data_IF_939471214841
#
_entry.id   IF_939471214841
#
_cell.length_a   1.000
_cell.length_b   1.000
_cell.length_c   1.000
_cell.angle_alpha   90.00
_cell.angle_beta   90.00
_cell.angle_gamma   90.00
#
_symmetry.space_group_name_H-M   'P 1'
#
loop_
_entity.id
_entity.type
_entity.pdbx_description
1 polymer ?
#
# COMPACT_ATOMS: atom_id res chain seq x y z
N UNK A 1 -2.30 -6.13 -1.04
CA UNK A 1 -0.84 -5.82 -1.20
C UNK A 1 -0.04 -5.83 -0.17
N UNK A 2 0.05 -7.40 -0.46
CA UNK A 2 0.68 -8.77 0.61
C UNK A 2 1.50 -8.06 1.37
N UNK A 3 2.48 -7.58 0.64
CA UNK A 3 3.70 -6.95 1.61
C UNK A 3 3.71 -5.65 2.32
N UNK A 4 2.77 -4.72 2.40
CA UNK A 4 2.56 -3.23 2.82
C UNK A 4 2.59 -3.58 4.11
N UNK A 5 2.81 -4.49 5.12
CA UNK A 5 1.75 -4.66 6.45
C UNK A 5 0.98 -3.86 6.70
N UNK A 6 0.00 -3.38 6.32
CA UNK A 6 -1.34 -2.82 6.55
C UNK A 6 -2.31 -3.68 6.79
N UNK A 7 -2.16 -4.84 6.08
CA UNK A 7 -3.77 -6.01 7.00
C UNK A 7 -3.51 -6.35 7.79
N UNK A 8 -1.68 -6.53 8.71
CA UNK A 8 -1.51 -6.98 9.72
C UNK A 8 -2.08 -6.21 10.88
N UNK A 9 -1.50 -4.96 10.72
CA UNK A 9 -1.62 -3.33 11.61
C UNK A 9 -2.77 -3.17 11.92
N UNK A 10 -3.65 -3.08 11.00
CA UNK A 10 -5.28 -2.88 10.49
C UNK A 10 -5.73 -4.07 11.84
N UNK A 11 -5.63 -5.43 11.37
CA UNK A 11 -5.76 -6.66 12.57
C UNK A 11 -5.63 -6.76 14.09
N UNK A 12 -4.09 -6.25 13.99
CA UNK A 12 -3.69 -6.32 15.44
C UNK A 12 -4.57 -4.93 16.07
N UNK A 13 -4.17 -3.59 15.37
CA UNK A 13 -5.13 -2.73 15.69
C UNK A 13 -6.18 -3.18 16.40
N UNK A 14 -7.45 -3.67 15.34
CA UNK A 14 -8.54 -4.17 15.74
C UNK A 14 -8.78 -5.12 17.09
N UNK A 15 -7.88 -5.75 17.40
CA UNK A 15 -7.42 -6.76 18.34
C UNK A 15 -7.32 -6.02 19.37
N UNK A 16 -6.56 -5.05 19.51
CA UNK A 16 -6.44 -4.63 20.52
C UNK A 16 -7.31 -3.37 21.34
N UNK A 17 -8.53 -2.59 20.43
CA UNK A 17 -9.84 -2.10 21.25
C UNK A 17 -10.56 -3.39 22.21
N UNK A 18 -9.94 -4.25 22.19
CA UNK A 18 -10.86 -5.06 23.61
C UNK A 18 -11.92 -5.78 23.23
N UNK A 19 -13.11 -5.30 23.96
CA UNK A 19 -14.60 -5.98 24.24
C UNK A 19 -15.13 -4.81 23.02
N UNK A 20 -14.44 -4.27 22.40
CA UNK A 20 -15.25 -3.22 21.24
C UNK A 20 -15.06 -4.26 19.82
N UNK A 21 -14.03 -5.64 19.61
CA UNK A 21 -13.94 -6.50 18.76
C UNK A 21 -15.29 -7.31 18.76
N UNK A 22 -16.21 -6.80 17.67
CA UNK A 22 -17.65 -8.03 17.57
C UNK A 22 -17.05 -9.32 16.36
N UNK A 23 -17.66 -9.91 16.31
CA UNK A 23 -17.65 -11.02 14.57
C UNK A 23 -17.28 -10.42 13.76
N UNK A 24 -18.45 -9.69 13.88
CA UNK A 24 -18.64 -8.43 12.42
C UNK A 24 -17.79 -7.53 11.99
N UNK A 25 -17.22 -7.21 12.77
CA UNK A 25 -15.94 -6.09 12.58
C UNK A 25 -14.68 -7.18 11.79
N UNK A 26 -14.81 -8.78 12.82
CA UNK A 26 -13.21 -9.36 12.32
C UNK A 26 -13.91 -9.97 10.42
N UNK A 27 -15.05 -10.40 10.67
CA UNK A 27 -15.78 -10.69 9.53
C UNK A 27 -15.67 -9.67 8.45
N UNK A 28 -15.74 -8.34 8.56
CA UNK A 28 -15.49 -7.23 7.90
C UNK A 28 -13.92 -6.81 7.57
N UNK A 29 -13.44 -7.18 7.98
CA UNK A 29 -11.91 -7.29 8.27
C UNK A 29 -11.25 -8.11 6.70
N UNK A 30 -11.58 -9.60 7.35
CA UNK A 30 -11.41 -10.76 6.41
C UNK A 30 -12.28 -10.48 4.70
N UNK A 31 -13.11 -9.49 4.63
CA UNK A 31 -14.09 -9.59 3.50
C UNK A 31 -12.69 -8.77 2.70
N UNK A 32 -11.87 -8.64 3.15
CA UNK A 32 -10.58 -7.90 2.43
C UNK A 32 -11.58 -6.32 2.30
N UNK A 33 -12.15 -5.13 2.94
CA UNK A 33 -12.99 -4.18 2.35
C UNK A 33 -12.60 -3.29 1.43
N UNK A 34 -12.76 -2.27 0.49
CA UNK A 34 -12.12 -1.90 -0.55
C UNK A 34 -11.11 -0.43 0.29
N UNK A 35 -11.53 -0.13 1.85
CA UNK A 35 -10.35 0.88 2.35
C UNK A 35 -9.51 0.20 2.84
N UNK A 36 -9.27 -1.30 3.30
CA UNK A 36 -8.44 -1.66 3.85
C UNK A 36 -7.09 -2.32 2.39
N UNK A 37 -7.80 -2.08 1.37
CA UNK A 37 -7.18 -2.59 -0.42
C UNK A 37 -6.36 -0.93 -1.00
N UNK A 38 -7.32 -0.12 -0.43
CA UNK A 38 -6.77 1.51 -0.74
C UNK A 38 -5.49 1.82 0.48
N UNK A 39 -6.04 1.34 1.91
CA UNK A 39 -4.66 1.68 2.67
C UNK A 39 -3.01 1.12 2.28
N UNK A 40 -3.76 -0.73 1.84
CA UNK A 40 -2.08 -1.34 1.16
C UNK A 40 -1.66 -0.83 0.11
N UNK A 41 -2.20 -0.52 -0.61
CA UNK A 41 -2.11 0.47 -2.14
C UNK A 41 -1.07 1.50 -1.51
N UNK A 42 -1.76 2.38 -1.15
CA UNK A 42 -1.32 3.25 -0.71
C UNK A 42 0.09 3.30 -0.05
N UNK A 43 0.00 3.00 1.03
CA UNK A 43 1.12 1.92 2.21
C UNK A 43 2.44 1.99 1.20
N UNK A 44 2.28 0.59 0.48
CA UNK A 44 3.20 0.16 -0.68
C UNK A 44 3.90 1.21 -1.23
N UNK A 45 2.91 2.11 -2.46
CA UNK A 45 3.65 2.94 -2.99
C UNK A 45 4.29 3.87 -2.05
N UNK A 46 4.18 4.68 -1.57
CA UNK A 46 4.31 5.63 -0.72
C UNK A 46 6.38 5.08 0.36
N UNK A 47 5.88 3.90 0.68
CA UNK A 47 7.21 3.29 0.56
C UNK A 47 8.03 3.31 0.16
N UNK A 48 7.91 2.56 -1.06
CA UNK A 48 8.78 2.29 -2.31
C UNK A 48 9.15 3.93 -2.83
N UNK A 49 8.66 4.75 -2.50
CA UNK A 49 8.44 6.24 -2.92
C UNK A 49 9.69 6.78 -2.11
N UNK A 50 9.43 6.74 -0.78
CA UNK A 50 10.34 7.27 -0.05
C UNK A 50 11.76 6.60 -0.22
N UNK A 51 11.57 5.24 -0.06
CA UNK A 51 12.99 4.40 0.47
C UNK A 51 13.80 3.95 -1.10
N UNK A 52 12.87 4.68 -2.25
CA UNK A 52 13.74 4.00 -3.49
C UNK A 52 14.82 3.96 -3.79
N UNK A 53 15.63 5.19 -3.68
CA UNK A 53 17.23 5.44 -3.59
C UNK A 53 18.19 4.40 -2.96
N UNK A 54 17.24 4.08 -1.50
CA UNK A 54 18.04 3.33 -0.36
C UNK A 54 17.75 1.77 -1.11
N UNK A 55 16.88 1.44 -1.50
CA UNK A 55 16.44 0.33 -1.53
C UNK A 55 16.93 -0.44 -2.76
N UNK A 56 17.01 0.77 -3.88
CA UNK A 56 17.40 0.02 -5.57
C UNK A 56 19.23 -0.41 -5.16
N UNK A 57 19.96 0.25 -4.18
CA UNK A 57 21.64 -0.02 -3.49
C UNK A 57 21.19 -1.65 -3.16
N UNK A 58 20.42 -2.29 -2.76
CA UNK A 58 20.43 -3.27 -1.66
C UNK A 58 19.60 -4.17 -2.64
N UNK A 59 18.50 -3.99 -3.40
CA UNK A 59 17.35 -5.08 -4.13
C UNK A 59 17.07 -4.38 -5.29
N UNK A 60 18.01 -4.28 -6.43
CA UNK A 60 17.45 -4.05 -7.59
C UNK A 60 15.82 -4.28 -8.43
N UNK A 61 15.02 -3.81 -8.87
CA UNK A 61 14.52 -4.23 -9.41
C UNK A 61 13.01 -4.11 -8.46
N UNK A 62 13.21 -4.46 -6.86
CA UNK A 62 12.06 -4.59 -6.26
C UNK A 62 11.29 -3.69 -5.76
N UNK A 63 10.79 -2.64 -6.22
CA UNK A 63 9.93 -1.28 -5.64
C UNK A 63 9.12 -0.98 -6.97
N UNK A 64 8.18 -0.55 -6.39
CA UNK A 64 7.28 -0.02 -7.24
C UNK A 64 7.08 0.77 -8.41
N UNK A 65 8.33 1.52 -8.63
CA UNK A 65 9.36 2.59 -9.16
C UNK A 65 9.40 1.79 -10.42
N UNK A 66 10.26 0.64 -10.28
CA UNK A 66 11.09 -0.32 -11.14
C UNK A 66 10.54 -1.09 -11.95
N UNK A 67 9.10 -1.53 -11.11
CA UNK A 67 7.96 -2.17 -11.71
C UNK A 67 7.05 -2.04 -13.07
N UNK A 68 6.71 -0.14 -12.50
CA UNK A 68 6.28 0.57 -13.41
C UNK A 68 7.28 0.62 -14.52
N UNK A 69 8.75 1.46 -14.54
CA UNK A 69 9.53 1.56 -15.32
C UNK A 69 9.38 0.51 -16.52
N UNK A 70 9.46 -0.92 -16.05
CA UNK A 70 9.97 -1.85 -16.46
C UNK A 70 8.52 -2.14 -17.52
N UNK A 71 7.59 -1.86 -16.77
CA UNK A 71 6.25 -2.04 -17.43
C UNK A 71 5.81 -1.25 -18.83
N UNK A 72 6.21 -0.13 -18.55
CA UNK A 72 5.66 1.23 -19.29
C UNK A 72 6.93 1.61 -19.84
N UNK A 73 8.08 1.11 -20.08
CA UNK A 73 9.44 2.27 -20.53
C UNK A 73 9.60 3.46 -20.48
N UNK A 74 8.95 3.81 -19.65
CA UNK A 74 9.20 5.36 -18.79
C UNK A 74 10.05 5.87 -18.21
N UNK A 75 10.20 7.06 -18.34
CA UNK A 75 11.67 7.48 -17.26
C UNK A 75 11.37 7.58 -15.57
N UNK A 76 12.08 6.98 -15.00
CA UNK A 76 11.85 7.17 -13.24
C UNK A 76 11.17 8.00 -12.65
N UNK A 77 11.25 9.61 -13.08
CA UNK A 77 10.77 10.89 -12.47
C UNK A 77 9.21 10.46 -13.03
N UNK A 78 8.88 10.05 -14.12
CA UNK A 78 7.45 10.11 -14.79
C UNK A 78 6.75 8.68 -14.05
N UNK A 79 7.30 7.69 -13.81
CA UNK A 79 7.32 6.76 -12.97
C UNK A 79 6.37 7.04 -11.37
N UNK A 80 7.36 8.37 -11.15
CA UNK A 80 7.17 8.58 -9.58
C UNK A 80 5.80 9.33 -9.66
N UNK A 81 6.01 10.25 -10.44
CA UNK A 81 5.02 11.04 -10.77
C UNK A 81 3.16 10.38 -11.15
N UNK A 82 3.40 9.57 -11.80
CA UNK A 82 2.48 8.35 -11.89
C UNK A 82 1.80 7.89 -10.72
N UNK A 83 2.73 7.37 -10.03
CA UNK A 83 2.51 6.64 -8.81
C UNK A 83 2.19 7.51 -8.09
N UNK A 84 2.47 8.74 -7.60
CA UNK A 84 1.92 9.47 -6.90
C UNK A 84 0.63 10.20 -7.34
N UNK A 85 0.05 10.25 -8.41
CA UNK A 85 -1.24 10.33 -8.97
C UNK A 85 -2.05 8.92 -8.31
N UNK A 86 -1.47 7.83 -8.41
CA UNK A 86 -2.14 6.79 -8.16
C UNK A 86 -2.87 6.80 -6.61
N UNK A 87 -1.70 7.08 -5.98
CA UNK A 87 -1.75 7.70 -4.37
C UNK A 87 -2.74 8.09 -4.23
N UNK A 88 -2.99 9.84 -4.49
CA UNK A 88 -4.09 10.72 -4.78
C UNK A 88 -5.22 9.93 -5.32
N UNK A 89 -5.45 9.37 -6.04
CA UNK A 89 -6.69 8.83 -6.23
C UNK A 89 -7.63 7.43 -5.62
N UNK A 90 -6.33 6.39 -4.93
CA UNK A 90 -6.54 5.69 -4.27
C UNK A 90 -6.93 6.34 -2.79
N UNK A 91 -6.55 7.55 -2.37
CA UNK A 91 -7.63 8.28 -1.47
C UNK A 91 -8.89 8.53 -1.50
N UNK A 92 -9.51 8.41 -2.28
CA UNK A 92 -10.90 8.85 -2.63
C UNK A 92 -11.98 7.95 -2.84
N UNK A 93 -10.65 6.51 -2.74
CA UNK A 93 -11.42 5.27 -1.79
C UNK A 93 -11.55 5.45 -0.60
N UNK A 94 -11.01 6.13 0.19
CA UNK A 94 -10.91 5.98 1.63
C UNK A 94 -12.09 7.17 2.33
N UNK A 95 -12.25 8.11 1.71
CA UNK A 95 -13.03 9.25 1.64
C UNK A 95 -14.10 9.41 0.93
#
# INVERSE_FOLDING_TARGET
MVTSTYNVLVKTGLVGMGEVVTEEALAWHESHPKILQASELIAKIHNDVASYKFERKRAPGATSIDAYVKTFGVPEHVAVDELEKMIENTWKDIN
#
